data_IF_038606498532
#
_entry.id   IF_038606498532
#
_cell.length_a   1.000
_cell.length_b   1.000
_cell.length_c   1.000
_cell.angle_alpha   90.00
_cell.angle_beta   90.00
_cell.angle_gamma   90.00
#
_symmetry.space_group_name_H-M   'P 1'
#
loop_
_entity.id
_entity.type
_entity.pdbx_description
1 polymer ?
#
# COMPACT_ATOMS: atom_id res chain seq x y z
N UNK A 1 7.67 -24.42 5.82
CA UNK A 1 7.36 -23.03 5.53
C UNK A 1 7.31 -22.65 3.97
N UNK A 2 6.61 -22.02 3.49
CA UNK A 2 6.76 -21.66 1.80
C UNK A 2 7.08 -20.12 2.24
N UNK A 3 7.92 -19.63 1.28
CA UNK A 3 8.78 -18.34 0.95
C UNK A 3 6.96 -17.90 0.42
N UNK A 4 7.29 -16.47 1.02
CA UNK A 4 6.44 -15.45 1.10
C UNK A 4 6.65 -14.97 -0.96
N UNK A 5 5.04 -15.19 -1.10
CA UNK A 5 4.92 -14.82 -2.79
C UNK A 5 5.81 -13.44 -3.33
N UNK A 6 5.61 -12.43 -1.79
CA UNK A 6 5.34 -11.43 -2.74
C UNK A 6 7.00 -11.26 -2.52
N UNK A 7 7.59 -10.74 -3.38
CA UNK A 7 9.02 -9.96 -4.03
C UNK A 7 9.84 -9.06 -2.73
N UNK A 8 11.05 -9.22 -2.57
CA UNK A 8 11.49 -8.88 -1.38
C UNK A 8 11.48 -7.36 -1.25
N UNK A 9 11.71 -6.33 -2.28
CA UNK A 9 11.68 -5.14 -2.51
C UNK A 9 10.61 -5.02 -2.32
N UNK A 10 9.30 -5.32 -2.75
CA UNK A 10 7.85 -4.33 -2.20
C UNK A 10 7.67 -5.13 -1.05
N UNK A 11 7.69 -6.17 -0.67
CA UNK A 11 7.82 -6.77 0.88
C UNK A 11 8.65 -5.84 1.97
N UNK A 12 9.64 -4.86 1.26
CA UNK A 12 10.15 -4.19 2.53
C UNK A 12 9.57 -2.38 1.86
N UNK A 13 9.63 -1.98 1.10
CA UNK A 13 8.52 -0.87 1.05
C UNK A 13 7.70 -0.72 1.53
N UNK A 14 6.84 -2.19 1.81
CA UNK A 14 5.21 -1.83 2.19
C UNK A 14 5.67 -2.34 3.52
N UNK A 15 5.88 -3.01 4.48
CA UNK A 15 6.57 -2.70 6.03
C UNK A 15 7.28 -1.58 6.24
N UNK A 16 8.24 -0.70 5.15
CA UNK A 16 8.11 0.77 5.58
C UNK A 16 6.95 1.76 5.24
N UNK A 17 6.07 1.23 4.56
CA UNK A 17 5.05 2.07 4.76
C UNK A 17 4.22 2.26 5.75
N UNK A 18 3.61 0.38 6.37
CA UNK A 18 3.88 0.49 7.30
C UNK A 18 3.66 0.96 8.75
N UNK A 19 4.99 1.04 8.76
CA UNK A 19 5.76 1.55 9.80
C UNK A 19 5.06 3.48 9.63
N UNK A 20 5.47 3.61 8.87
CA UNK A 20 5.21 5.40 8.72
C UNK A 20 4.03 5.47 9.08
N UNK A 21 3.23 4.76 8.38
CA UNK A 21 1.45 5.07 8.83
C UNK A 21 1.08 5.26 9.99
N UNK A 22 1.71 4.23 10.64
CA UNK A 22 1.36 3.82 12.02
C UNK A 22 1.82 5.12 13.08
N UNK A 23 2.77 5.54 12.51
CA UNK A 23 3.42 7.03 13.17
C UNK A 23 2.88 8.66 12.81
N UNK A 24 1.51 8.12 11.93
CA UNK A 24 1.06 9.54 11.49
C UNK A 24 0.04 9.71 12.24
N UNK A 25 -0.11 10.93 12.58
CA UNK A 25 -1.16 11.81 13.11
C UNK A 25 -2.69 11.21 12.83
N UNK A 26 -3.34 11.08 13.17
CA UNK A 26 -4.82 10.87 12.43
C UNK A 26 -5.39 11.59 11.39
N UNK A 27 -5.19 12.84 11.69
CA UNK A 27 -5.89 13.83 10.97
C UNK A 27 -4.88 14.15 9.38
N UNK A 28 -3.66 13.23 9.11
CA UNK A 28 -2.78 13.30 8.36
C UNK A 28 -2.55 12.17 7.86
N UNK A 29 -3.00 11.23 8.34
CA UNK A 29 -3.57 9.77 7.65
C UNK A 29 -4.79 9.72 7.22
N UNK A 30 -5.35 10.45 7.88
CA UNK A 30 -7.61 10.78 6.76
C UNK A 30 -6.74 11.66 5.58
N UNK A 31 -5.95 12.59 5.63
CA UNK A 31 -5.74 13.40 4.20
C UNK A 31 -5.08 12.50 3.47
N UNK A 32 -4.26 11.39 3.67
CA UNK A 32 -3.40 10.82 3.03
C UNK A 32 -4.30 9.56 2.27
N UNK A 33 -5.25 9.15 2.91
CA UNK A 33 -6.43 8.25 2.75
C UNK A 33 -6.46 8.35 0.82
N UNK A 34 -6.51 9.21 0.53
CA UNK A 34 -7.10 9.16 -0.98
C UNK A 34 -5.55 8.58 -1.75
N UNK A 35 -4.55 8.96 -1.50
CA UNK A 35 -3.35 8.42 -2.18
C UNK A 35 -3.48 7.19 -2.35
N UNK A 36 -3.84 6.30 -0.70
CA UNK A 36 -3.65 4.75 -0.90
C UNK A 36 -4.45 4.19 -1.58
N UNK A 37 -5.84 4.98 -1.76
CA UNK A 37 -7.41 4.42 -2.45
C UNK A 37 -7.00 4.46 -3.93
N UNK A 38 -6.17 5.36 -4.36
CA UNK A 38 -5.48 5.20 -5.74
C UNK A 38 -4.87 4.33 -6.16
N UNK A 39 -3.69 4.03 -5.19
CA UNK A 39 -3.09 2.95 -5.31
C UNK A 39 -3.58 2.02 -5.14
N UNK A 40 -4.56 1.39 -4.24
CA UNK A 40 -5.53 0.45 -4.25
C UNK A 40 -6.30 -0.06 -5.31
N UNK A 41 -6.72 0.99 -6.10
CA UNK A 41 -8.01 0.78 -7.04
C UNK A 41 -7.30 0.75 -8.53
N UNK A 42 -5.67 1.18 -8.44
CA UNK A 42 -4.75 0.85 -9.71
C UNK A 42 -4.63 -0.86 -9.89
N UNK A 43 -3.86 -1.08 -8.36
CA UNK A 43 -3.62 -2.61 -8.34
C UNK A 43 -5.17 -3.26 -8.63
N UNK A 44 -5.80 -3.01 -8.26
CA UNK A 44 -7.43 -3.95 -8.69
C UNK A 44 -8.07 -4.14 -9.89
N UNK A 45 -7.74 -2.78 -10.57
CA UNK A 45 -8.59 -2.06 -11.56
C UNK A 45 -10.28 -1.58 -11.68
N UNK A 46 -10.58 -1.87 -10.08
CA UNK A 46 -11.94 -1.74 -9.39
C UNK A 46 -11.27 -0.48 -8.30
N UNK A 47 -12.48 0.41 -8.18
CA UNK A 47 -12.68 1.05 -7.19
C UNK A 47 -12.71 0.00 -5.43
N UNK A 48 -12.15 0.08 -4.43
CA UNK A 48 -11.96 -0.53 -3.26
C UNK A 48 -12.42 0.08 -1.87
N UNK A 49 -13.31 -0.69 -1.45
CA UNK A 49 -14.19 0.21 -0.21
C UNK A 49 -13.34 0.70 0.83
N UNK A 50 -13.70 1.53 0.83
CA UNK A 50 -12.89 3.02 2.04
C UNK A 50 -13.38 2.51 3.43
N UNK A 51 -12.70 1.97 4.00
CA UNK A 51 -12.64 1.37 5.40
C UNK A 51 -12.41 2.27 6.35
N UNK A 52 -11.85 3.51 5.72
CA UNK A 52 -11.19 4.37 6.56
C UNK A 52 -9.67 4.00 7.29
N UNK A 53 -8.45 5.38 7.97
CA UNK A 53 -7.34 4.96 7.95
C UNK A 53 -6.57 4.00 8.97
N UNK A 54 -7.81 3.52 9.55
CA UNK A 54 -7.32 2.11 10.83
C UNK A 54 -7.11 1.49 9.61
N UNK A 55 -7.78 1.06 8.33
CA UNK A 55 -7.63 -0.30 7.76
C UNK A 55 -7.27 -0.31 6.62
N UNK A 56 -6.64 0.85 6.18
CA UNK A 56 -6.04 1.21 4.49
C UNK A 56 -4.86 0.59 4.28
N UNK A 57 -4.33 0.61 5.28
CA UNK A 57 -2.48 -0.36 4.80
C UNK A 57 -2.99 -1.54 5.14
N UNK A 58 -3.89 -2.32 6.09
CA UNK A 58 -3.88 -3.42 6.35
C UNK A 58 -4.75 -3.85 4.59
N UNK A 59 -5.58 -3.25 4.01
CA UNK A 59 -6.40 -3.30 2.55
C UNK A 59 -5.14 -3.31 1.31
N UNK A 60 -4.25 -2.60 1.50
CA UNK A 60 -2.78 -2.74 0.62
C UNK A 60 -1.82 -3.98 0.75
N UNK A 61 -1.68 -4.35 2.36
CA UNK A 61 -1.23 -5.04 2.12
C UNK A 61 -1.86 -6.82 1.51
N UNK A 62 -2.88 -6.64 1.93
CA UNK A 62 -3.77 -7.84 1.72
C UNK A 62 -4.19 -8.06 0.11
N UNK A 63 -4.19 -7.37 -0.91
CA UNK A 63 -3.98 -6.99 -1.78
C UNK A 63 -2.64 -7.18 -2.59
N UNK A 64 -1.95 -6.66 -2.09
CA UNK A 64 -0.15 -7.48 -2.70
C UNK A 64 -0.45 -8.28 -2.64
N UNK A 65 -0.47 -8.98 -1.50
CA UNK A 65 -0.30 -10.84 -0.89
C UNK A 65 -1.08 -11.48 -2.09
N UNK A 66 -2.36 -11.32 -2.20
CA UNK A 66 -2.55 -11.86 -3.48
C UNK A 66 -3.20 -11.96 -4.42
N UNK A 67 -1.91 -10.14 -5.20
CA UNK A 67 -1.53 -10.49 -6.64
C UNK A 67 -0.63 -11.26 -6.77
N UNK A 68 0.32 -11.38 -5.73
CA UNK A 68 1.55 -11.96 -5.89
C UNK A 68 1.26 -13.60 -5.48
N UNK A 69 0.65 -14.17 -4.77
CA UNK A 69 -0.09 -15.29 -4.52
C UNK A 69 -0.87 -16.21 -5.69
N UNK A 70 -1.18 -15.40 -6.56
CA UNK A 70 -2.14 -15.79 -7.66
C UNK A 70 -1.12 -16.18 -9.05
N UNK A 71 -0.81 -17.19 -9.55
CA UNK A 71 -0.05 -17.65 -10.59
C UNK A 71 -0.86 -16.93 -12.21
N UNK A 72 -2.03 -16.65 -12.00
CA UNK A 72 -2.48 -15.99 -13.17
C UNK A 72 -2.21 -14.68 -13.28
N UNK A 73 -2.12 -13.92 -12.37
CA UNK A 73 -2.21 -12.01 -12.22
C UNK A 73 -0.60 -11.77 -11.98
N UNK A 74 -0.24 -11.29 -13.20
CA UNK A 74 1.08 -10.39 -13.47
C UNK A 74 1.79 -9.92 -12.63
N UNK A 75 3.35 -9.69 -12.19
CA UNK A 75 3.53 -9.03 -11.38
C UNK A 75 3.32 -7.37 -12.02
N UNK A 76 3.01 -7.01 -10.63
CA UNK A 76 2.62 -5.24 -10.84
C UNK A 76 4.44 -4.68 -11.21
N UNK A 77 4.75 -4.12 -12.00
CA UNK A 77 5.04 -2.85 -12.80
C UNK A 77 5.41 -2.28 -11.22
N UNK A 78 7.21 -1.97 -11.09
CA UNK A 78 7.45 -1.10 -10.46
C UNK A 78 6.62 -1.13 -9.11
N UNK A 79 6.12 -1.63 -8.43
CA UNK A 79 5.41 -1.78 -7.44
C UNK A 79 5.89 -0.95 -6.14
N UNK A 80 7.75 -1.46 -5.99
CA UNK A 80 8.26 -0.80 -5.02
C UNK A 80 8.44 0.39 -4.81
N UNK A 81 8.58 1.17 -5.87
CA UNK A 81 8.70 2.42 -6.09
C UNK A 81 7.73 3.62 -6.13
N UNK A 82 6.55 2.90 -6.62
CA UNK A 82 5.10 3.28 -6.05
C UNK A 82 4.70 3.74 -4.71
N UNK A 83 5.06 2.24 -3.95
CA UNK A 83 4.95 2.09 -2.19
C UNK A 83 5.99 3.53 -2.08
N UNK A 84 7.71 3.56 -1.99
CA UNK A 84 7.90 4.37 -1.94
C UNK A 84 7.82 5.49 -2.34
N UNK A 85 7.06 6.10 -3.46
CA UNK A 85 6.65 7.44 -3.90
C UNK A 85 5.33 7.72 -2.80
N UNK A 86 3.89 6.86 -2.80
CA UNK A 86 3.12 7.13 -1.91
C UNK A 86 3.76 7.69 -0.33
N UNK A 87 5.06 6.61 0.12
CA UNK A 87 5.50 7.06 1.44
C UNK A 87 6.00 8.16 1.58
N UNK A 88 6.35 8.41 0.42
CA UNK A 88 7.22 10.24 0.78
C UNK A 88 6.21 11.01 0.73
N UNK A 89 4.90 10.62 -0.07
CA UNK A 89 4.17 12.02 -0.11
C UNK A 89 3.37 12.34 1.65
N UNK A 90 3.43 11.81 2.12
CA UNK A 90 2.83 11.65 3.50
C UNK A 90 3.60 12.61 4.40
N UNK A 91 4.86 12.65 4.05
CA UNK A 91 5.70 13.24 5.01
C UNK A 91 5.31 14.98 4.47
N UNK A 92 5.02 15.59 2.47
CA UNK A 92 5.14 16.69 2.26
C UNK A 92 3.14 17.47 2.79
N UNK A 93 2.29 16.32 4.11
CA UNK A 93 1.25 16.83 4.50
C UNK A 93 1.95 17.92 5.68
N UNK A 94 2.77 18.75 5.53
CA UNK A 94 2.91 19.00 6.47
C UNK A 94 3.08 20.54 6.42
N UNK A 95 1.83 21.10 5.75
CA UNK A 95 1.68 22.47 5.95
C UNK A 95 0.44 22.95 6.42
#
# INVERSE_FOLDING_TARGET
>A
MRPSPVPQDVATELDRATRRWQQLPLDRAVAACPGVHALLADLVGEPVPDLGPAVVIDQLRAIVFEIYDDPGEGRVPDLANRLTSLRLSWSQLSG
#
